data_IF_765532924420
#
_entry.id   IF_765532924420
#
_cell.length_a   1.000
_cell.length_b   1.000
_cell.length_c   1.000
_cell.angle_alpha   90.00
_cell.angle_beta   90.00
_cell.angle_gamma   90.00
#
_symmetry.space_group_name_H-M   'P 1'
#
loop_
_entity.id
_entity.type
_entity.pdbx_description
1 polymer ?
#
# COMPACT_ATOMS: atom_id res chain seq x y z
N UNK A 1 19.58 -52.60 -58.80
CA UNK A 1 18.83 -51.94 -57.88
C UNK A 1 19.40 -51.38 -56.60
N UNK A 2 19.96 -50.53 -56.42
CA UNK A 2 20.53 -50.22 -55.04
C UNK A 2 19.35 -49.06 -54.58
N UNK A 3 18.64 -49.32 -53.72
CA UNK A 3 17.62 -48.98 -52.97
C UNK A 3 17.97 -48.59 -51.72
N UNK A 4 18.92 -47.75 -50.84
CA UNK A 4 19.51 -47.10 -49.98
C UNK A 4 19.11 -46.07 -49.80
N UNK A 5 17.57 -46.34 -48.99
CA UNK A 5 16.80 -45.54 -47.86
C UNK A 5 17.73 -45.33 -47.00
N UNK A 6 18.29 -44.38 -47.22
CA UNK A 6 18.11 -42.95 -46.64
C UNK A 6 17.73 -41.57 -46.64
N UNK A 7 16.62 -41.81 -45.17
CA UNK A 7 15.90 -41.00 -44.82
C UNK A 7 16.77 -39.49 -43.96
N UNK A 8 17.30 -39.28 -45.16
CA UNK A 8 18.12 -37.77 -44.69
C UNK A 8 17.44 -36.29 -44.85
N UNK A 9 16.89 -36.02 -44.02
CA UNK A 9 16.36 -34.62 -43.89
C UNK A 9 17.35 -33.65 -44.86
N UNK A 10 16.47 -33.34 -46.31
CA UNK A 10 17.20 -32.71 -47.36
C UNK A 10 17.12 -30.80 -46.74
N UNK A 11 18.26 -30.58 -47.56
CA UNK A 11 18.45 -29.11 -47.49
C UNK A 11 17.08 -28.23 -47.40
N UNK A 12 16.75 -28.82 -48.98
CA UNK A 12 15.40 -28.45 -49.40
C UNK A 12 13.65 -28.19 -48.29
N UNK A 13 14.23 -29.44 -47.37
CA UNK A 13 12.87 -29.53 -46.42
C UNK A 13 13.13 -28.75 -45.26
N UNK A 14 14.81 -28.64 -44.77
CA UNK A 14 15.26 -27.85 -43.64
C UNK A 14 14.85 -26.36 -43.90
N UNK A 15 15.16 -25.70 -45.46
CA UNK A 15 14.69 -24.51 -45.69
C UNK A 15 13.29 -24.35 -45.72
N UNK A 16 12.33 -24.94 -46.27
CA UNK A 16 10.89 -24.87 -46.57
C UNK A 16 10.56 -25.05 -44.65
N UNK A 17 10.85 -25.50 -44.21
CA UNK A 17 10.40 -25.43 -42.28
C UNK A 17 11.04 -24.61 -41.84
N UNK A 18 11.97 -24.07 -42.20
CA UNK A 18 12.71 -22.69 -41.76
C UNK A 18 11.78 -21.55 -41.79
N UNK A 19 11.24 -21.03 -43.29
CA UNK A 19 10.60 -20.78 -44.15
C UNK A 19 8.84 -20.51 -43.34
N UNK A 20 8.35 -21.46 -42.97
CA UNK A 20 6.73 -21.78 -42.57
C UNK A 20 7.34 -21.13 -41.17
N UNK A 21 8.37 -21.41 -40.50
CA UNK A 21 8.49 -20.83 -38.72
C UNK A 21 8.77 -19.46 -38.84
N UNK A 22 9.20 -18.94 -39.59
CA UNK A 22 9.79 -18.01 -40.03
C UNK A 22 8.38 -16.84 -40.33
N UNK A 23 7.62 -17.08 -40.97
CA UNK A 23 5.96 -16.66 -41.29
C UNK A 23 5.52 -16.41 -40.04
N UNK A 24 5.10 -17.85 -39.36
CA UNK A 24 4.11 -17.74 -38.36
C UNK A 24 5.41 -17.29 -36.91
N UNK A 25 6.65 -17.09 -37.11
CA UNK A 25 7.10 -15.83 -35.98
C UNK A 25 6.92 -14.98 -36.27
N UNK A 26 6.66 -14.11 -37.43
CA UNK A 26 6.70 -12.65 -37.26
C UNK A 26 5.25 -12.25 -37.27
N UNK A 27 4.20 -13.01 -37.90
CA UNK A 27 2.76 -13.00 -37.41
C UNK A 27 2.70 -12.87 -35.93
N UNK A 28 3.24 -13.86 -35.12
CA UNK A 28 3.22 -13.64 -33.91
C UNK A 28 3.79 -12.85 -33.25
N UNK A 29 4.50 -11.96 -33.93
CA UNK A 29 5.59 -10.87 -33.43
C UNK A 29 4.78 -9.61 -33.47
N UNK A 30 3.79 -9.77 -34.96
CA UNK A 30 2.95 -8.51 -34.70
C UNK A 30 1.73 -8.54 -33.95
N UNK A 31 1.07 -10.03 -33.83
CA UNK A 31 0.12 -9.91 -32.79
C UNK A 31 0.99 -9.36 -31.72
N UNK A 32 2.04 -9.46 -30.86
CA UNK A 32 2.43 -8.83 -29.44
C UNK A 32 2.41 -7.51 -29.74
N UNK A 33 3.08 -6.97 -30.35
CA UNK A 33 2.59 -5.49 -31.30
C UNK A 33 1.62 -4.57 -30.87
N UNK A 34 0.37 -5.43 -31.23
CA UNK A 34 -1.03 -5.13 -31.17
C UNK A 34 -1.94 -5.15 -30.29
N UNK A 35 -1.21 -6.41 -28.80
CA UNK A 35 -1.90 -6.43 -27.85
C UNK A 35 -1.04 -5.42 -26.82
N UNK A 36 0.27 -5.07 -27.22
CA UNK A 36 0.82 -4.28 -26.55
C UNK A 36 0.20 -2.52 -26.47
N UNK A 37 -0.37 -1.98 -27.82
CA UNK A 37 -1.42 -1.00 -28.01
C UNK A 37 -2.50 -1.21 -26.98
N UNK A 38 -3.35 -2.72 -27.02
CA UNK A 38 -4.80 -2.68 -26.77
C UNK A 38 -4.30 -2.94 -25.23
N UNK A 39 -4.20 -1.72 -24.36
CA UNK A 39 -4.07 -2.28 -22.72
C UNK A 39 -4.65 -3.12 -22.21
N UNK A 40 -6.02 -3.67 -22.92
CA UNK A 40 -6.64 -4.75 -21.85
C UNK A 40 -6.31 -6.17 -21.94
N UNK A 41 -5.31 -6.58 -22.93
CA UNK A 41 -4.75 -8.22 -22.60
C UNK A 41 -3.46 -8.48 -22.02
N UNK A 42 -2.92 -8.29 -21.19
CA UNK A 42 -1.59 -8.70 -20.72
C UNK A 42 -1.60 -9.99 -20.25
N UNK A 43 -2.66 -10.89 -20.08
CA UNK A 43 -2.38 -12.65 -19.82
C UNK A 43 -2.13 -13.05 -20.87
N UNK A 44 -2.24 -12.94 -22.43
CA UNK A 44 -2.21 -13.67 -23.28
C UNK A 44 -0.50 -13.29 -23.93
N UNK A 45 0.61 -12.47 -23.71
CA UNK A 45 1.55 -11.84 -23.80
C UNK A 45 2.71 -12.31 -24.25
N UNK A 46 2.73 -12.62 -22.32
CA UNK A 46 3.68 -14.25 -21.99
C UNK A 46 4.37 -15.07 -22.73
N UNK A 47 2.86 -16.00 -22.81
CA UNK A 47 2.83 -17.34 -23.70
C UNK A 47 3.14 -17.30 -24.74
N UNK A 48 2.78 -15.83 -25.94
CA UNK A 48 2.55 -15.72 -27.24
C UNK A 48 4.56 -15.61 -27.10
N UNK A 49 5.18 -14.73 -26.22
CA UNK A 49 6.38 -14.59 -26.31
C UNK A 49 6.88 -15.15 -26.04
N UNK A 50 7.21 -16.24 -25.23
CA UNK A 50 7.78 -18.02 -25.43
C UNK A 50 7.40 -18.83 -26.09
N UNK A 51 6.75 -18.52 -27.34
CA UNK A 51 6.39 -19.75 -28.23
C UNK A 51 7.26 -18.93 -29.23
N UNK A 52 6.84 -17.51 -29.45
CA UNK A 52 8.32 -16.90 -30.78
C UNK A 52 9.77 -16.60 -30.25
N UNK A 53 10.40 -17.11 -29.20
CA UNK A 53 11.16 -17.15 -28.47
C UNK A 53 11.97 -18.99 -28.42
N UNK A 54 10.85 -19.57 -28.47
CA UNK A 54 11.36 -21.09 -28.73
C UNK A 54 10.93 -21.14 -30.51
N UNK A 55 10.39 -20.56 -31.00
CA UNK A 55 10.42 -20.61 -32.92
C UNK A 55 11.16 -19.95 -33.56
N UNK A 56 11.58 -19.02 -32.75
CA UNK A 56 13.61 -18.16 -33.12
C UNK A 56 14.28 -19.11 -33.05
N UNK A 57 14.46 -19.65 -31.46
CA UNK A 57 16.14 -20.81 -31.38
C UNK A 57 15.90 -21.70 -32.49
N UNK A 58 14.48 -22.58 -32.63
CA UNK A 58 14.07 -23.65 -33.75
C UNK A 58 14.65 -23.34 -35.01
N UNK A 59 14.81 -21.93 -35.60
CA UNK A 59 15.03 -21.35 -36.95
C UNK A 59 16.19 -21.46 -36.86
N UNK A 60 17.16 -21.24 -35.75
CA UNK A 60 18.80 -20.93 -35.57
C UNK A 60 19.71 -22.27 -35.69
N UNK A 61 18.40 -23.39 -34.86
CA UNK A 61 18.72 -24.78 -35.04
C UNK A 61 19.04 -25.31 -36.32
N UNK A 62 18.10 -24.66 -37.10
CA UNK A 62 18.02 -25.15 -38.49
C UNK A 62 19.03 -24.70 -39.67
N UNK A 63 19.28 -23.02 -39.20
CA UNK A 63 19.66 -22.34 -39.79
C UNK A 63 21.21 -23.27 -39.68
N UNK A 64 21.69 -23.67 -38.89
CA UNK A 64 22.76 -24.54 -37.93
C UNK A 64 23.06 -25.81 -38.89
N UNK A 65 21.75 -26.64 -38.71
CA UNK A 65 22.12 -27.70 -40.14
C UNK A 65 22.23 -27.65 -40.93
N UNK A 66 20.98 -26.69 -41.84
CA UNK A 66 21.75 -26.12 -43.16
C UNK A 66 22.96 -25.88 -43.50
N UNK A 67 23.53 -25.17 -42.76
CA UNK A 67 24.73 -24.91 -42.37
C UNK A 67 25.75 -25.68 -42.92
N UNK A 68 25.82 -26.64 -42.54
CA UNK A 68 26.65 -28.10 -42.20
C UNK A 68 26.41 -28.82 -44.05
N UNK A 69 25.27 -28.80 -44.09
CA UNK A 69 24.48 -29.69 -45.29
C UNK A 69 25.34 -28.89 -46.93
N UNK A 70 25.29 -27.53 -46.59
CA UNK A 70 25.82 -26.72 -47.97
C UNK A 70 27.08 -26.32 -48.20
N UNK A 71 27.69 -26.67 -47.30
CA UNK A 71 29.62 -27.31 -47.48
C UNK A 71 29.53 -27.94 -47.30
N UNK A 72 29.04 -29.42 -47.67
CA UNK A 72 29.15 -30.60 -48.18
C UNK A 72 29.18 -30.77 -49.99
N UNK A 73 28.36 -29.91 -50.41
CA UNK A 73 27.57 -29.54 -51.69
C UNK A 73 28.82 -29.76 -52.74
N UNK A 74 29.12 -30.65 -53.47
CA UNK A 74 30.20 -30.85 -54.42
C UNK A 74 29.82 -29.35 -55.34
N UNK A 75 28.72 -29.51 -56.45
CA UNK A 75 28.52 -28.02 -57.23
C UNK A 75 28.64 -26.64 -56.37
N UNK A 76 29.70 -26.70 -56.87
CA UNK A 76 29.61 -24.85 -56.59
C UNK A 76 28.54 -23.66 -56.67
N UNK A 77 28.24 -23.87 -58.12
CA UNK A 77 26.70 -22.62 -58.32
C UNK A 77 25.72 -22.89 -56.99
N UNK A 78 25.02 -24.88 -56.80
CA UNK A 78 24.64 -24.63 -55.98
C UNK A 78 24.52 -24.70 -54.69
N UNK A 79 25.98 -24.78 -54.37
CA UNK A 79 26.74 -24.39 -52.92
C UNK A 79 26.65 -23.04 -52.71
N UNK A 80 26.73 -22.03 -53.58
CA UNK A 80 26.83 -20.85 -54.02
C UNK A 80 25.22 -20.00 -53.23
N UNK A 81 24.72 -20.92 -53.94
CA UNK A 81 23.02 -20.55 -53.97
C UNK A 81 22.02 -21.25 -52.48
N UNK A 82 22.94 -22.02 -51.95
CA UNK A 82 22.12 -22.71 -50.94
C UNK A 82 23.19 -21.82 -49.54
N UNK A 83 24.33 -21.31 -49.74
CA UNK A 83 24.87 -20.47 -48.62
C UNK A 83 23.84 -18.76 -49.06
N UNK A 84 23.36 -17.97 -49.63
CA UNK A 84 22.68 -16.88 -50.07
C UNK A 84 21.42 -17.08 -49.08
N UNK A 85 20.87 -18.56 -49.91
CA UNK A 85 19.59 -18.49 -48.81
C UNK A 85 19.65 -18.76 -47.56
N UNK A 86 20.94 -19.78 -46.81
CA UNK A 86 20.73 -19.65 -45.14
C UNK A 86 21.28 -18.43 -44.74
N UNK A 87 21.99 -17.40 -45.48
CA UNK A 87 22.17 -16.35 -45.09
C UNK A 87 20.78 -15.18 -44.48
N UNK A 88 20.32 -14.93 -45.72
CA UNK A 88 18.87 -14.62 -45.59
C UNK A 88 18.20 -15.35 -44.85
N UNK A 89 18.20 -16.43 -44.21
CA UNK A 89 16.80 -16.62 -43.16
C UNK A 89 17.67 -16.31 -41.98
N UNK A 90 19.00 -16.28 -41.69
CA UNK A 90 19.72 -16.42 -40.53
C UNK A 90 19.60 -14.65 -40.35
N UNK A 91 19.76 -13.67 -40.99
CA UNK A 91 19.59 -12.33 -41.16
C UNK A 91 17.96 -12.09 -40.35
N UNK A 92 17.04 -12.83 -41.02
CA UNK A 92 15.78 -12.62 -41.13
C UNK A 92 15.48 -12.93 -39.78
N UNK A 93 15.87 -14.00 -39.02
CA UNK A 93 15.92 -14.46 -37.68
C UNK A 93 16.74 -13.40 -36.54
N UNK A 94 17.76 -13.15 -36.78
CA UNK A 94 18.54 -11.95 -36.13
C UNK A 94 17.79 -10.53 -36.23
N UNK A 95 16.76 -10.37 -37.50
CA UNK A 95 16.16 -9.48 -36.94
C UNK A 95 14.75 -9.59 -36.08
N UNK A 96 14.28 -10.69 -36.33
CA UNK A 96 12.94 -10.84 -35.54
C UNK A 96 13.34 -10.93 -34.19
N UNK A 97 14.70 -11.52 -33.32
CA UNK A 97 15.22 -11.53 -32.11
C UNK A 97 15.50 -10.02 -31.85
N UNK A 98 16.08 -9.45 -32.71
CA UNK A 98 16.25 -7.84 -31.86
C UNK A 98 14.79 -7.40 -31.70
N UNK A 99 13.66 -7.57 -32.13
CA UNK A 99 12.26 -7.06 -32.21
C UNK A 99 11.57 -7.61 -30.88
N UNK A 100 11.99 -8.78 -31.16
CA UNK A 100 11.75 -9.20 -29.45
C UNK A 100 12.08 -9.00 -28.67
N UNK A 101 13.77 -8.53 -28.35
CA UNK A 101 14.28 -8.12 -27.83
C UNK A 101 13.71 -6.80 -27.09
N UNK A 102 13.97 -6.30 -27.96
CA UNK A 102 12.77 -4.48 -27.96
C UNK A 102 11.78 -5.12 -27.20
N UNK A 103 10.81 -6.03 -27.93
CA UNK A 103 9.20 -5.88 -26.68
C UNK A 103 9.55 -5.83 -25.29
N UNK A 104 10.21 -6.93 -25.23
CA UNK A 104 10.63 -7.66 -23.70
C UNK A 104 11.43 -6.17 -22.67
N UNK A 105 12.41 -5.76 -23.47
CA UNK A 105 13.12 -4.70 -22.69
C UNK A 105 11.62 -3.01 -22.47
N UNK A 106 10.88 -3.28 -23.07
CA UNK A 106 9.70 -2.52 -22.87
C UNK A 106 8.80 -2.58 -22.00
N UNK A 107 8.54 -4.27 -21.75
CA UNK A 107 7.72 -5.00 -20.82
C UNK A 107 8.81 -4.50 -19.44
N UNK A 108 9.78 -5.18 -19.33
CA UNK A 108 10.61 -5.04 -17.96
C UNK A 108 10.38 -3.42 -17.66
N UNK A 109 10.53 -2.63 -18.23
CA UNK A 109 10.98 -1.27 -17.94
C UNK A 109 9.28 -1.24 -17.37
N UNK A 110 8.08 -1.44 -17.85
CA UNK A 110 6.93 -1.09 -17.31
C UNK A 110 6.81 -1.58 -15.35
N UNK A 111 7.26 -3.15 -15.87
CA UNK A 111 7.06 -4.04 -14.54
C UNK A 111 7.90 -3.29 -13.69
N UNK A 112 9.32 -2.82 -13.49
CA UNK A 112 9.99 -1.72 -12.71
C UNK A 112 9.29 -0.20 -12.60
N UNK A 113 9.25 0.04 -13.29
CA UNK A 113 8.02 1.69 -13.22
C UNK A 113 6.73 1.10 -12.61
N UNK A 114 5.94 0.29 -12.61
CA UNK A 114 4.93 -0.22 -11.92
C UNK A 114 4.96 -0.81 -10.18
N UNK A 115 6.41 -1.59 -10.37
CA UNK A 115 7.35 -2.00 -8.51
C UNK A 115 7.88 -0.31 -8.38
N UNK A 116 8.33 0.07 -8.79
CA UNK A 116 8.61 1.91 -8.14
C UNK A 116 7.54 2.40 -7.62
N UNK A 117 6.34 2.82 -8.98
CA UNK A 117 5.16 3.30 -7.88
C UNK A 117 4.35 2.15 -6.78
N UNK A 118 4.74 1.13 -7.20
CA UNK A 118 3.84 0.87 -5.79
C UNK A 118 4.68 0.50 -4.21
N UNK A 119 6.18 0.47 -4.25
CA UNK A 119 6.96 1.14 -3.18
C UNK A 119 6.62 2.49 -2.81
N UNK A 120 6.45 3.44 -3.92
CA UNK A 120 6.13 5.11 -3.08
C UNK A 120 4.89 5.16 -2.47
N UNK A 121 4.27 3.97 -3.42
CA UNK A 121 2.50 3.93 -2.39
C UNK A 121 2.37 2.92 -1.12
N UNK A 122 3.70 2.19 -0.94
CA UNK A 122 3.35 1.59 0.90
C UNK A 122 4.31 2.60 0.96
N UNK A 123 5.50 3.76 0.85
CA UNK A 123 6.16 4.37 1.73
C UNK A 123 4.96 5.35 2.33
N UNK A 124 3.94 5.81 1.15
CA UNK A 124 2.86 6.84 1.18
C UNK A 124 1.91 6.40 2.41
N UNK A 125 2.05 5.40 2.37
CA UNK A 125 0.45 4.31 3.62
C UNK A 125 0.93 3.92 4.63
N UNK A 126 2.25 4.04 4.89
CA UNK A 126 3.12 4.09 5.85
C UNK A 126 3.31 5.63 6.81
N UNK A 127 2.53 6.93 6.06
CA UNK A 127 2.91 8.37 6.84
C UNK A 127 1.27 8.48 6.53
N UNK A 128 0.55 7.96 5.68
CA UNK A 128 -0.74 8.33 6.00
C UNK A 128 -1.39 7.76 7.25
N UNK A 129 -1.00 6.26 7.29
CA UNK A 129 -1.06 5.75 8.73
C UNK A 129 -1.16 6.59 9.62
N UNK A 130 0.63 7.06 9.72
CA UNK A 130 0.72 8.08 11.37
C UNK A 130 0.14 9.06 11.18
N UNK A 131 0.39 9.95 9.98
CA UNK A 131 -1.20 11.07 10.08
C UNK A 131 -2.32 10.65 10.67
N UNK A 132 -3.43 9.62 10.45
CA UNK A 132 -4.25 9.58 10.89
C UNK A 132 -4.37 9.21 12.39
N UNK A 133 -3.06 8.39 13.21
CA UNK A 133 -3.23 8.09 14.38
C UNK A 133 -2.85 9.29 15.03
N UNK A 134 -2.31 10.49 14.92
CA UNK A 134 -1.59 11.52 15.21
C UNK A 134 -2.93 12.49 15.38
N UNK A 135 -3.97 12.40 14.75
CA UNK A 135 -5.16 13.00 14.66
C UNK A 135 -6.27 12.40 15.92
N UNK A 136 -6.06 11.33 15.90
CA UNK A 136 -6.99 10.33 16.92
C UNK A 136 -6.12 10.38 18.38
N UNK A 137 -5.12 10.37 18.23
CA UNK A 137 -4.18 10.94 19.49
C UNK A 137 -4.39 12.61 19.97
N UNK A 138 -4.45 13.20 19.26
CA UNK A 138 -4.76 14.90 19.39
C UNK A 138 -5.92 14.58 20.18
N UNK A 139 -7.14 14.15 19.44
CA UNK A 139 -8.14 13.84 19.92
C UNK A 139 -8.78 13.54 21.00
N UNK A 140 -8.04 12.34 21.47
CA UNK A 140 -8.04 11.69 22.42
C UNK A 140 -7.48 12.80 23.26
N UNK A 141 -6.16 13.24 23.53
CA UNK A 141 -6.15 14.28 24.29
C UNK A 141 -6.74 15.40 24.66
N UNK A 142 -7.76 15.98 23.64
CA UNK A 142 -8.30 16.75 23.80
C UNK A 142 -9.68 16.54 24.44
N UNK A 143 -10.51 15.24 24.11
CA UNK A 143 -11.34 15.33 25.01
C UNK A 143 -11.07 14.82 26.51
N UNK A 144 -9.63 13.90 26.89
CA UNK A 144 -8.86 13.87 28.04
C UNK A 144 -9.05 14.90 29.01
N UNK A 145 -8.71 17.10 28.62
CA UNK A 145 -8.54 17.60 28.78
C UNK A 145 -9.31 18.15 29.12
N UNK A 146 -10.69 18.14 28.73
CA UNK A 146 -12.10 18.64 28.78
C UNK A 146 -12.67 17.88 29.59
N UNK A 147 -12.98 16.71 29.84
CA UNK A 147 -13.27 15.71 30.80
C UNK A 147 -12.41 15.86 32.55
N UNK A 148 -10.99 15.97 32.43
CA UNK A 148 -10.36 16.28 33.41
C UNK A 148 -11.34 18.13 34.04
N UNK A 149 -11.26 18.60 32.91
CA UNK A 149 -11.86 20.42 33.22
C UNK A 149 -13.55 20.18 33.77
N UNK A 150 -14.04 19.66 33.25
CA UNK A 150 -15.24 19.07 33.89
C UNK A 150 -15.10 18.55 35.57
N UNK A 151 -14.27 17.28 35.57
CA UNK A 151 -14.29 16.92 36.89
C UNK A 151 -13.56 17.91 37.90
N UNK A 152 -12.69 19.11 37.52
CA UNK A 152 -12.37 20.01 38.38
C UNK A 152 -13.20 20.70 38.90
N UNK A 153 -14.15 21.46 37.56
CA UNK A 153 -15.36 22.07 38.09
C UNK A 153 -16.36 21.78 38.74
N UNK A 154 -16.98 20.46 39.15
CA UNK A 154 -17.52 19.59 39.79
C UNK A 154 -16.87 19.66 40.89
N UNK A 155 -16.03 19.09 40.99
CA UNK A 155 -15.06 19.37 42.68
C UNK A 155 -15.07 20.79 43.15
N UNK A 156 -14.80 21.54 42.38
CA UNK A 156 -14.79 22.96 42.86
C UNK A 156 -16.44 23.68 43.50
N UNK A 157 -17.43 23.34 42.48
CA UNK A 157 -18.47 23.83 42.97
C UNK A 157 -19.11 22.77 44.24
N UNK A 158 -18.79 21.51 44.33
CA UNK A 158 -18.73 20.53 45.55
C UNK A 158 -18.01 21.68 46.88
N UNK A 159 -16.86 21.98 46.42
CA UNK A 159 -16.26 22.93 47.43
C UNK A 159 -17.00 23.84 47.98
N UNK A 160 -17.35 24.77 46.96
CA UNK A 160 -18.20 25.73 47.26
C UNK A 160 -19.64 25.24 48.31
N UNK A 161 -20.28 24.68 47.90
CA UNK A 161 -21.60 24.03 48.20
C UNK A 161 -21.43 23.54 49.78
N UNK A 162 -20.30 22.83 49.78
CA UNK A 162 -19.80 22.65 51.30
C UNK A 162 -19.45 23.52 52.20
N UNK A 163 -18.37 24.73 51.89
CA UNK A 163 -18.26 25.77 52.59
C UNK A 163 -19.34 26.78 52.93
N UNK A 164 -20.30 26.65 51.77
CA UNK A 164 -21.67 27.80 52.12
C UNK A 164 -22.34 27.46 53.29
N UNK A 165 -22.57 25.94 52.98
CA UNK A 165 -23.61 25.12 54.29
C UNK A 165 -23.17 24.94 55.74
N UNK A 166 -21.44 25.12 55.55
CA UNK A 166 -20.82 25.48 56.65
C UNK A 166 -20.97 26.86 57.43
N UNK A 167 -20.86 27.69 56.75
CA UNK A 167 -20.74 28.83 56.98
C UNK A 167 -22.09 29.33 57.52
N UNK A 168 -23.29 28.56 56.74
CA UNK A 168 -25.02 29.25 57.14
C UNK A 168 -24.57 28.24 58.36
N UNK A 169 -24.47 27.00 59.06
CA UNK A 169 -24.20 26.15 60.07
C UNK A 169 -23.59 27.01 61.38
N UNK A 170 -22.39 27.67 60.76
CA UNK A 170 -21.89 28.45 61.91
C UNK A 170 -22.34 29.65 61.82
N UNK A 171 -23.27 30.63 61.51
CA UNK A 171 -24.22 31.73 61.82
C UNK A 171 -25.62 31.20 62.55
N UNK A 172 -25.98 30.11 62.02
CA UNK A 172 -26.67 29.74 63.14
C UNK A 172 -26.74 28.80 64.25
N UNK A 173 -25.61 28.67 64.58
CA UNK A 173 -24.89 28.81 65.57
C UNK A 173 -24.89 29.80 66.61
N UNK A 174 -23.98 30.28 66.16
CA UNK A 174 -23.81 31.98 66.66
C UNK A 174 -24.77 32.88 66.71
N UNK A 175 -26.49 32.64 66.17
CA UNK A 175 -27.55 32.99 66.62
C UNK A 175 -28.30 32.39 67.47
N UNK A 176 -28.32 31.17 67.80
CA UNK A 176 -28.62 30.40 69.26
C UNK A 176 -27.58 30.69 70.41
N UNK A 177 -26.58 30.76 70.21
CA UNK A 177 -25.42 31.30 71.30
C UNK A 177 -25.68 32.66 71.82
N UNK A 178 -25.53 33.73 70.97
CA UNK A 178 -26.38 35.16 71.34
C UNK A 178 -27.40 35.28 71.71
N UNK A 179 -28.71 34.38 71.17
CA UNK A 179 -30.06 34.28 72.15
C UNK A 179 -29.56 33.56 73.50
N UNK A 180 -29.04 32.56 73.58
CA UNK A 180 -29.03 32.27 75.02
C UNK A 180 -28.07 32.58 75.85
N UNK A 181 -27.20 33.80 75.59
CA UNK A 181 -26.50 34.18 76.44
C UNK A 181 -27.38 35.41 77.15
N UNK A 182 -28.08 36.38 75.73
CA UNK A 182 -28.93 37.54 76.41
C UNK A 182 -29.94 37.02 77.35
N UNK A 183 -30.59 35.80 77.18
CA UNK A 183 -31.31 35.26 77.83
C UNK A 183 -31.22 34.99 79.23
N UNK A 184 -30.06 34.28 79.40
CA UNK A 184 -29.03 34.45 80.55
C UNK A 184 -28.66 35.65 81.49
N UNK A 185 -28.44 36.84 80.68
CA UNK A 185 -28.03 38.38 81.43
C UNK A 185 -29.11 38.70 81.80
N UNK A 186 -30.88 38.71 80.83
CA UNK A 186 -31.91 38.70 81.30
C UNK A 186 -32.79 38.45 82.34
N UNK A 187 -32.09 36.95 82.96
CA UNK A 187 -32.35 36.14 84.13
C UNK A 187 -31.93 36.68 85.32
N UNK A 188 -30.28 37.02 84.69
CA UNK A 188 -29.89 37.60 85.72
C UNK A 188 -29.78 38.76 86.89
N UNK A 189 -30.56 39.66 85.74
CA UNK A 189 -30.69 41.17 85.45
C UNK A 189 -32.11 40.91 86.41
N UNK A 190 -32.87 40.49 86.24
CA UNK A 190 -34.30 39.60 86.67
C UNK A 190 -33.92 39.42 88.65
N UNK A 191 -33.22 38.19 88.84
CA UNK A 191 -32.37 38.01 89.42
C UNK A 191 -32.10 39.30 90.74
N UNK A 192 -31.09 40.08 90.62
CA UNK A 192 -30.66 41.30 90.60
C UNK A 192 -31.44 42.11 91.63
N UNK A 193 -32.58 42.35 90.43
CA UNK A 193 -34.14 43.60 90.87
C UNK A 193 -34.47 42.50 91.82
N UNK A 194 -35.26 41.27 91.48
CA UNK A 194 -35.28 40.79 92.66
C UNK A 194 -35.05 40.79 94.22
N UNK A 195 -33.53 40.58 94.17
CA UNK A 195 -32.90 40.44 95.40
C UNK A 195 -32.84 41.86 95.81
N UNK A 196 -32.40 43.00 95.04
CA UNK A 196 -32.70 44.15 95.05
C UNK A 196 -33.85 44.32 96.20
N UNK A 197 -35.35 44.66 95.43
CA UNK A 197 -36.56 44.70 96.22
C UNK A 197 -36.57 44.33 97.28
N UNK A 198 -36.00 42.68 97.48
CA UNK A 198 -36.50 42.06 98.93
C UNK A 198 -36.06 42.93 100.16
N UNK A 199 -34.50 43.50 99.86
CA UNK A 199 -33.58 44.24 100.42
C UNK A 199 -34.02 45.44 100.92
N UNK A 200 -35.07 46.29 100.36
CA UNK A 200 -35.44 47.64 100.44
C UNK A 200 -36.61 47.43 101.10
N UNK A 201 -37.18 46.18 100.82
CA UNK A 201 -39.08 45.89 101.87
C UNK A 201 -38.32 45.56 103.68
N UNK A 202 -37.04 45.15 103.58
CA UNK A 202 -36.68 44.58 105.34
C UNK A 202 -36.19 46.02 106.17
N UNK A 203 -36.43 47.12 105.34
CA UNK A 203 -36.05 48.28 106.62
C UNK A 203 -36.74 49.43 106.80
#
# INVERSE_FOLDING_TARGET
MEVGVGGGTTLSELYQNSKKLLLRTRDGLERLERLESSSSNAVDSPELSFSIKRDINQIQSLCLDMDRLWRSVASKPQRDLWKRKVEQVTEEVESLKESLDRYLLRIQKRTQEAKERAELLERRGGDSAHILQIFDDENRAMQSAKNSSRMLEDAYNTGVAILSKYSEQREHLKSQWLVCTSTRSSTLDRMQWINKSILTKNG
#
